data_IF_426385568151
#
_entry.id   IF_426385568151
#
_cell.length_a   1.000
_cell.length_b   1.000
_cell.length_c   1.000
_cell.angle_alpha   90.00
_cell.angle_beta   90.00
_cell.angle_gamma   90.00
#
_symmetry.space_group_name_H-M   'P 1'
#
loop_
_entity.id
_entity.type
_entity.pdbx_description
1 polymer ?
#
# COMPACT_ATOMS: atom_id res chain seq x y z
N UNK A 1 -17.98 -8.76 -0.12
CA UNK A 1 -17.99 -8.76 -2.06
C UNK A 1 -16.48 -10.16 -1.76
N UNK A 2 -16.92 -11.02 -2.44
CA UNK A 2 -15.47 -11.81 -3.28
C UNK A 2 -15.11 -11.36 -4.38
N UNK A 3 -13.63 -11.11 -4.75
CA UNK A 3 -13.05 -10.94 -5.70
C UNK A 3 -13.56 -11.74 -7.51
N UNK A 4 -14.00 -11.43 -7.57
CA UNK A 4 -14.49 -12.32 -9.24
C UNK A 4 -14.07 -11.44 -10.42
N UNK A 5 -14.03 -12.11 -11.64
CA UNK A 5 -14.29 -11.44 -13.06
C UNK A 5 -14.69 -10.20 -13.26
N UNK A 6 -15.94 -10.30 -12.38
CA UNK A 6 -17.31 -9.17 -12.72
C UNK A 6 -16.84 -7.61 -12.00
N UNK A 7 -16.13 -8.49 -10.66
CA UNK A 7 -15.45 -6.92 -9.66
C UNK A 7 -14.49 -6.83 -10.37
N UNK A 8 -13.55 -7.35 -10.62
CA UNK A 8 -11.95 -7.15 -11.24
C UNK A 8 -12.18 -6.61 -12.54
N UNK A 9 -13.17 -6.16 -13.54
CA UNK A 9 -13.55 -6.03 -14.44
C UNK A 9 -13.86 -4.76 -14.10
N UNK A 10 -14.70 -4.17 -12.89
CA UNK A 10 -14.94 -2.72 -12.54
C UNK A 10 -14.00 -2.00 -12.33
N UNK A 11 -12.96 -2.98 -11.29
CA UNK A 11 -11.47 -1.99 -11.10
C UNK A 11 -10.70 -1.66 -12.06
N UNK A 12 -10.49 -2.50 -12.20
CA UNK A 12 -9.61 -2.19 -14.22
C UNK A 12 -10.12 -1.03 -14.72
N UNK A 13 -11.57 -1.20 -15.13
CA UNK A 13 -12.28 0.13 -15.62
C UNK A 13 -11.82 1.47 -15.15
N UNK A 14 -11.94 1.74 -13.79
CA UNK A 14 -11.77 2.58 -12.89
C UNK A 14 -9.95 3.11 -13.22
N UNK A 15 -9.66 2.32 -12.99
CA UNK A 15 -7.97 2.53 -12.87
C UNK A 15 -7.42 2.78 -14.42
N UNK A 16 -7.92 2.27 -15.61
CA UNK A 16 -8.00 2.85 -17.24
C UNK A 16 -8.22 4.03 -16.88
N UNK A 17 -9.39 4.45 -16.76
CA UNK A 17 -9.69 5.81 -17.21
C UNK A 17 -8.78 6.76 -16.22
N UNK A 18 -8.37 6.45 -15.52
CA UNK A 18 -7.46 7.13 -14.49
C UNK A 18 -6.23 7.59 -14.64
N UNK A 19 -5.19 6.26 -15.02
CA UNK A 19 -4.09 6.30 -15.13
C UNK A 19 -2.86 7.06 -16.54
N UNK A 20 -4.04 7.37 -17.41
CA UNK A 20 -3.55 8.68 -18.21
C UNK A 20 -4.25 9.60 -18.24
N UNK A 21 -5.33 10.12 -17.46
CA UNK A 21 -5.47 11.77 -16.73
C UNK A 21 -4.65 12.08 -16.45
N UNK A 22 -4.16 12.98 -16.94
CA UNK A 22 -3.16 13.91 -16.43
C UNK A 22 -3.46 14.82 -14.91
N UNK A 23 -5.40 15.43 -15.25
CA UNK A 23 -5.73 16.28 -14.39
C UNK A 23 -7.27 15.67 -14.17
N UNK A 24 -7.93 15.99 -12.79
CA UNK A 24 -7.06 17.09 -11.72
C UNK A 24 -6.31 16.43 -11.26
N UNK A 25 -4.54 17.18 -10.90
CA UNK A 25 -3.32 16.12 -10.58
C UNK A 25 -3.27 17.26 -8.94
N UNK A 26 -2.82 16.89 -8.26
CA UNK A 26 -2.66 17.45 -7.01
C UNK A 26 -0.97 16.52 -6.21
N UNK A 27 -0.02 17.74 -5.99
CA UNK A 27 0.85 17.02 -5.45
C UNK A 27 1.92 17.99 -4.77
N UNK A 28 2.50 17.97 -3.89
CA UNK A 28 3.32 19.12 -3.04
C UNK A 28 4.73 19.01 -3.09
N UNK A 29 5.28 20.39 -3.93
CA UNK A 29 5.65 20.52 -5.03
C UNK A 29 7.12 21.30 -3.82
N UNK A 30 8.28 20.88 -3.85
CA UNK A 30 9.46 22.11 -3.17
C UNK A 30 10.23 22.13 -4.74
N UNK A 31 9.91 23.34 -5.03
CA UNK A 31 11.01 24.10 -5.67
C UNK A 31 12.01 24.76 -5.41
N UNK A 32 12.82 24.29 -6.53
CA UNK A 32 14.09 24.95 -6.39
C UNK A 32 14.43 25.67 -7.38
N UNK A 33 14.05 25.79 -8.70
CA UNK A 33 13.63 26.41 -10.15
C UNK A 33 12.79 26.64 -10.49
N UNK A 34 12.43 27.51 -11.39
CA UNK A 34 11.37 27.40 -12.80
C UNK A 34 11.28 26.40 -13.03
N UNK A 35 12.87 25.46 -13.32
CA UNK A 35 12.73 24.09 -14.25
C UNK A 35 11.87 23.12 -13.29
N UNK A 36 10.86 23.32 -12.17
CA UNK A 36 10.19 22.19 -11.27
C UNK A 36 9.08 22.81 -11.52
N UNK A 37 8.36 23.67 -12.30
CA UNK A 37 6.99 23.93 -12.51
C UNK A 37 6.84 23.58 -14.10
N UNK A 38 6.31 22.23 -14.32
CA UNK A 38 5.96 21.00 -15.18
C UNK A 38 5.08 20.59 -15.00
N UNK A 39 4.41 20.57 -16.20
CA UNK A 39 3.49 19.55 -16.67
C UNK A 39 3.78 18.12 -15.88
N UNK A 40 2.96 17.48 -14.83
CA UNK A 40 3.29 15.64 -14.50
C UNK A 40 3.92 15.03 -15.78
N UNK A 41 3.30 14.94 -16.96
CA UNK A 41 4.27 14.26 -17.88
C UNK A 41 5.26 14.24 -18.11
N UNK A 42 5.83 15.59 -17.70
CA UNK A 42 7.23 16.08 -18.48
C UNK A 42 8.20 15.85 -16.64
N UNK A 43 7.58 15.79 -15.67
CA UNK A 43 8.34 15.39 -14.31
C UNK A 43 8.37 14.06 -14.23
N UNK A 44 6.81 13.23 -14.46
CA UNK A 44 7.36 11.92 -14.00
C UNK A 44 6.48 10.72 -15.13
N UNK A 45 6.62 10.97 -16.36
CA UNK A 45 6.28 10.26 -16.98
C UNK A 45 5.58 8.60 -17.61
N UNK A 46 6.24 8.28 -16.73
CA UNK A 46 5.65 6.33 -16.51
C UNK A 46 4.51 6.44 -15.31
N UNK A 47 4.22 7.86 -14.13
CA UNK A 47 3.37 7.94 -13.54
C UNK A 47 2.61 9.17 -13.47
N UNK A 48 2.06 9.46 -14.62
CA UNK A 48 1.86 11.18 -14.30
C UNK A 48 0.25 11.29 -14.69
N UNK A 49 -0.38 10.39 -14.51
CA UNK A 49 -2.07 10.09 -14.92
C UNK A 49 -2.43 9.91 -12.88
N UNK A 50 -3.76 10.31 -13.11
CA UNK A 50 -4.16 9.85 -11.50
C UNK A 50 -4.37 11.00 -11.21
N UNK A 51 -4.79 11.23 -10.22
CA UNK A 51 -5.10 12.03 -8.89
C UNK A 51 -3.81 12.89 -8.60
N UNK A 52 -2.72 11.92 -8.55
CA UNK A 52 -1.21 11.87 -8.10
C UNK A 52 -0.32 10.55 -8.40
N UNK A 53 0.85 10.90 -8.39
CA UNK A 53 1.39 10.26 -8.62
C UNK A 53 1.39 8.35 -8.22
N UNK A 54 1.84 8.44 -6.99
CA UNK A 54 1.56 7.11 -5.80
C UNK A 54 -0.02 6.91 -6.19
N UNK A 55 -1.07 7.35 -6.82
CA UNK A 55 -2.34 6.82 -7.29
C UNK A 55 -1.92 6.17 -8.46
N UNK A 56 -1.15 6.78 -9.25
CA UNK A 56 -0.62 6.03 -10.78
C UNK A 56 -0.11 4.78 -10.60
N UNK A 57 0.97 4.88 -9.46
CA UNK A 57 1.73 3.61 -9.18
C UNK A 57 0.89 2.65 -8.88
N UNK A 58 -0.30 2.93 -7.64
CA UNK A 58 -0.87 1.65 -6.68
C UNK A 58 -1.78 1.41 -8.31
N UNK A 59 -2.26 2.19 -9.13
CA UNK A 59 -3.13 1.37 -10.49
C UNK A 59 -2.74 0.50 -11.02
N UNK A 60 -1.42 1.15 -11.27
CA UNK A 60 -0.53 -0.06 -12.36
C UNK A 60 -0.58 -1.16 -11.58
N UNK A 61 0.17 -1.26 -10.39
CA UNK A 61 0.15 -2.11 -9.70
C UNK A 61 -1.56 -3.18 -9.23
N UNK A 62 -2.73 -2.74 -9.38
CA UNK A 62 -3.55 -3.19 -9.42
C UNK A 62 -3.97 -4.03 -10.94
N UNK A 63 -3.57 -3.53 -12.38
CA UNK A 63 -3.58 -3.54 -13.32
C UNK A 63 -2.74 -5.15 -13.58
N UNK A 64 -1.77 -4.91 -12.95
CA UNK A 64 -0.47 -6.36 -13.01
C UNK A 64 -1.13 -7.33 -12.19
N UNK A 65 -1.40 -7.10 -11.05
CA UNK A 65 -2.73 -7.73 -10.01
C UNK A 65 -3.50 -8.64 -10.24
N UNK A 66 -4.33 -7.63 -10.89
CA UNK A 66 -5.64 -8.47 -11.80
C UNK A 66 -5.38 -9.27 -12.93
N UNK A 67 -4.72 -8.89 -13.80
CA UNK A 67 -3.97 -9.73 -14.84
C UNK A 67 -3.32 -10.79 -14.77
N UNK A 68 -2.51 -10.79 -13.63
CA UNK A 68 -1.69 -12.46 -13.10
C UNK A 68 -2.85 -13.36 -12.53
N UNK A 69 -4.53 -12.77 -12.00
CA UNK A 69 -4.99 -13.40 -10.77
C UNK A 69 -6.27 -13.32 -11.95
N UNK A 70 -6.46 -13.18 -13.37
CA UNK A 70 -6.88 -13.54 -14.23
C UNK A 70 -7.01 -13.68 -15.45
N UNK A 71 -5.91 -14.54 -16.14
CA UNK A 71 -5.29 -14.26 -17.15
C UNK A 71 -6.04 -14.31 -18.40
N UNK A 72 -7.26 -15.17 -18.19
CA UNK A 72 -8.14 -15.20 -18.99
C UNK A 72 -9.26 -14.20 -19.54
N UNK A 73 -9.37 -12.89 -18.28
CA UNK A 73 -10.30 -12.03 -18.82
C UNK A 73 -10.36 -11.54 -19.81
N UNK A 74 -11.59 -10.79 -20.24
CA UNK A 74 -11.10 -9.46 -21.88
C UNK A 74 -11.10 -8.40 -21.52
N UNK A 75 -10.16 -7.87 -20.12
CA UNK A 75 -9.84 -6.94 -19.48
C UNK A 75 -8.20 -6.90 -19.77
N UNK A 76 -7.42 -8.34 -20.13
CA UNK A 76 -6.37 -8.51 -20.26
C UNK A 76 -5.83 -7.31 -21.03
N UNK A 77 -6.05 -8.05 -22.38
CA UNK A 77 -5.62 -6.67 -24.06
C UNK A 77 -5.16 -5.67 -23.32
N UNK A 78 -6.71 -4.42 -22.87
CA UNK A 78 -6.63 -3.05 -22.67
C UNK A 78 -5.56 -3.26 -21.24
N UNK A 79 -4.93 -4.07 -20.40
CA UNK A 79 -4.04 -3.98 -19.35
C UNK A 79 -2.89 -4.09 -19.74
N UNK A 80 -3.04 -5.06 -20.72
CA UNK A 80 -0.92 -4.92 -21.03
C UNK A 80 -1.17 -3.74 -21.48
N UNK A 81 -1.59 -3.44 -22.26
CA UNK A 81 -1.56 -2.24 -23.43
C UNK A 81 -1.44 -0.59 -22.61
N UNK A 82 -1.98 -0.82 -21.57
CA UNK A 82 -1.73 0.76 -20.89
C UNK A 82 -0.63 0.40 -19.92
N UNK A 83 -0.05 -0.62 -19.14
CA UNK A 83 1.09 -1.39 -18.44
C UNK A 83 2.50 -0.91 -19.76
N UNK A 84 2.28 -1.60 -21.15
CA UNK A 84 3.18 -1.56 -21.93
C UNK A 84 3.69 0.45 -22.25
N UNK A 85 2.57 1.06 -22.61
CA UNK A 85 2.39 2.73 -22.43
C UNK A 85 3.09 2.97 -21.56
N UNK A 86 2.95 2.79 -20.56
CA UNK A 86 4.01 3.52 -19.22
C UNK A 86 5.43 2.80 -19.22
N UNK A 87 5.24 1.79 -19.37
CA UNK A 87 6.66 1.48 -18.41
C UNK A 87 7.65 0.68 -19.43
N UNK A 88 8.04 1.69 -20.41
CA UNK A 88 8.76 1.87 -21.38
C UNK A 88 10.25 2.44 -20.72
N UNK A 89 11.31 1.49 -21.60
CA UNK A 89 12.81 2.84 -21.28
C UNK A 89 12.92 4.18 -21.18
N UNK A 90 12.11 4.72 -21.99
CA UNK A 90 12.51 6.52 -21.97
C UNK A 90 11.34 6.76 -20.42
N UNK A 91 9.91 6.61 -20.86
CA UNK A 91 9.40 7.48 -19.35
C UNK A 91 9.83 6.59 -18.27
N UNK A 92 11.06 5.48 -17.56
CA UNK A 92 11.45 5.40 -16.81
C UNK A 92 12.95 6.22 -16.22
N UNK A 93 13.47 6.47 -17.31
CA UNK A 93 14.62 7.24 -17.75
C UNK A 93 14.27 8.59 -17.17
N UNK A 94 12.87 9.42 -17.76
CA UNK A 94 12.44 10.16 -16.70
C UNK A 94 12.02 10.57 -15.57
N UNK A 95 11.38 9.48 -15.25
CA UNK A 95 11.76 8.95 -13.13
C UNK A 95 12.93 9.19 -12.93
N UNK A 96 13.69 8.72 -13.17
CA UNK A 96 15.17 8.13 -12.35
C UNK A 96 15.48 9.68 -13.12
N UNK A 97 15.49 10.38 -13.66
CA UNK A 97 16.04 11.52 -13.51
C UNK A 97 15.70 12.70 -12.68
N UNK A 98 14.04 12.64 -12.47
CA UNK A 98 13.57 13.23 -11.53
C UNK A 98 13.88 12.86 -9.94
N UNK A 99 13.75 11.71 -9.83
CA UNK A 99 14.17 10.59 -8.50
C UNK A 99 15.69 11.31 -8.50
N UNK A 100 16.57 11.20 -9.31
CA UNK A 100 18.09 12.16 -9.26
C UNK A 100 17.93 13.20 -8.07
N UNK A 101 17.00 13.87 -8.65
CA UNK A 101 16.77 15.65 -8.35
C UNK A 101 16.27 15.62 -7.22
N UNK A 102 15.35 14.88 -6.92
CA UNK A 102 14.28 14.58 -5.51
C UNK A 102 14.48 13.54 -5.07
N UNK A 103 15.44 13.06 -4.30
CA UNK A 103 15.47 12.16 -3.52
C UNK A 103 14.55 11.14 -2.45
N UNK A 104 13.98 12.19 -2.10
CA UNK A 104 12.54 11.93 -1.32
C UNK A 104 11.27 12.12 -1.72
N UNK A 105 11.14 12.25 -2.80
CA UNK A 105 9.83 12.12 -3.82
C UNK A 105 8.85 11.21 -3.20
N UNK A 106 7.80 11.55 -2.56
CA UNK A 106 7.09 9.74 -2.49
C UNK A 106 7.38 9.05 -1.27
N UNK A 107 8.17 9.91 -0.30
CA UNK A 107 9.08 8.68 0.70
C UNK A 107 7.82 9.24 1.73
N UNK A 108 7.11 8.14 2.24
CA UNK A 108 7.98 6.52 2.26
C UNK A 108 6.86 5.87 1.47
N UNK A 109 5.31 6.20 1.60
CA UNK A 109 4.47 5.59 0.56
C UNK A 109 4.54 5.61 -0.54
N UNK A 110 4.26 6.11 -1.49
CA UNK A 110 4.80 5.92 -3.12
C UNK A 110 5.84 5.22 -3.12
N UNK A 111 6.73 5.06 -2.72
CA UNK A 111 7.65 4.25 -2.76
C UNK A 111 7.80 2.91 -2.71
N UNK A 112 6.91 2.77 -1.80
CA UNK A 112 6.44 1.38 -1.18
C UNK A 112 5.40 0.38 -2.20
N UNK A 113 4.50 1.55 -2.79
CA UNK A 113 3.79 0.88 -3.74
C UNK A 113 4.43 0.21 -4.86
N UNK A 114 5.43 1.46 -5.54
CA UNK A 114 6.45 1.03 -6.63
C UNK A 114 7.30 -0.09 -6.52
N UNK A 115 7.72 -0.03 -5.19
CA UNK A 115 8.65 -1.50 -4.69
C UNK A 115 7.29 -2.64 -5.06
N UNK A 116 6.28 -2.54 -4.64
CA UNK A 116 4.95 -3.84 -4.94
C UNK A 116 4.76 -3.81 -6.08
N UNK A 117 4.79 -2.98 -6.80
CA UNK A 117 4.60 -3.31 -8.23
C UNK A 117 6.14 -4.05 -8.93
N UNK A 118 7.26 -3.73 -8.53
CA UNK A 118 8.12 -4.42 -8.92
C UNK A 118 7.79 -5.99 -8.25
N UNK A 119 7.77 -6.27 -7.55
CA UNK A 119 7.59 -7.42 -7.03
C UNK A 119 6.32 -7.75 -7.28
N UNK A 120 4.56 -7.62 -7.93
CA UNK A 120 4.81 -8.14 -8.19
C UNK A 120 4.20 -8.31 -10.28
N UNK A 121 5.35 -7.65 -10.77
CA UNK A 121 6.06 -7.98 -12.13
C UNK A 121 6.82 -9.06 -11.88
N UNK A 122 7.92 -8.85 -10.95
CA UNK A 122 8.33 -10.48 -11.08
C UNK A 122 8.07 -11.78 -10.75
N UNK A 123 6.66 -11.76 -9.90
CA UNK A 123 6.53 -12.58 -9.63
C UNK A 123 5.34 -13.38 -10.82
N UNK A 124 5.45 -12.36 -11.89
CA UNK A 124 4.25 -12.70 -12.63
C UNK A 124 4.70 -13.46 -14.32
N UNK A 125 4.72 -14.87 -14.31
CA UNK A 125 5.13 -15.69 -15.09
C UNK A 125 4.67 -15.20 -16.42
N UNK A 126 4.89 -13.84 -17.18
CA UNK A 126 4.01 -13.40 -19.04
C UNK A 126 5.87 -12.75 -19.07
N UNK A 127 5.79 -12.83 -20.02
CA UNK A 127 6.73 -12.06 -21.34
C UNK A 127 7.18 -10.76 -20.67
N UNK A 128 5.54 -10.06 -21.15
CA UNK A 128 5.65 -8.78 -21.05
C UNK A 128 5.99 -8.46 -19.50
N UNK A 129 5.66 -9.00 -18.63
CA UNK A 129 5.38 -8.45 -17.68
C UNK A 129 7.27 -8.75 -17.17
N UNK A 130 7.92 -9.36 -17.83
CA UNK A 130 9.50 -9.71 -17.38
C UNK A 130 10.13 -8.64 -18.45
N UNK A 131 9.50 -8.09 -19.38
CA UNK A 131 10.31 -7.06 -20.31
C UNK A 131 9.94 -5.18 -19.27
N UNK A 132 8.58 -5.23 -18.77
CA UNK A 132 8.48 -3.92 -17.76
C UNK A 132 9.26 -4.26 -16.87
N UNK A 133 9.65 -5.46 -16.25
CA UNK A 133 10.42 -5.57 -15.26
C UNK A 133 11.65 -4.89 -15.16
N UNK A 134 12.51 -5.46 -16.81
CA UNK A 134 13.60 -5.28 -17.31
C UNK A 134 13.70 -3.57 -17.56
N UNK A 135 12.77 -2.81 -17.54
CA UNK A 135 12.33 -1.21 -18.11
C UNK A 135 12.52 -0.53 -16.31
N UNK A 136 11.86 -1.49 -15.69
CA UNK A 136 11.54 -0.82 -14.22
C UNK A 136 12.64 -0.68 -13.72
N UNK A 137 13.83 -1.24 -13.65
CA UNK A 137 14.98 -1.81 -12.61
C UNK A 137 15.53 -1.06 -12.63
N UNK A 138 15.54 0.27 -13.32
CA UNK A 138 16.72 1.21 -12.90
C UNK A 138 15.93 2.22 -11.96
N UNK A 139 14.70 2.52 -11.86
CA UNK A 139 13.80 3.06 -10.99
C UNK A 139 13.92 2.63 -9.30
N UNK A 140 13.69 1.40 -9.87
CA UNK A 140 13.50 0.25 -8.35
C UNK A 140 14.94 0.33 -7.42
N UNK A 141 16.30 0.18 -8.53
CA UNK A 141 17.23 0.64 -7.89
C UNK A 141 17.57 1.59 -7.20
N UNK A 142 17.25 2.67 -7.83
CA UNK A 142 17.47 4.02 -7.04
C UNK A 142 16.68 4.67 -5.81
N UNK A 143 15.42 3.90 -6.27
CA UNK A 143 14.79 3.94 -4.98
C UNK A 143 15.23 3.17 -3.89
N UNK A 144 15.73 1.77 -4.06
CA UNK A 144 16.11 0.69 -2.86
C UNK A 144 17.27 1.62 -2.09
N UNK A 145 18.25 2.46 -3.35
CA UNK A 145 19.25 3.09 -2.53
C UNK A 145 19.07 4.45 -1.34
N UNK A 146 17.91 5.12 -2.18
CA UNK A 146 17.10 6.23 -1.71
C UNK A 146 16.80 5.84 -0.24
N UNK A 147 16.23 4.47 -0.59
CA UNK A 147 15.55 4.25 1.29
C UNK A 147 16.12 3.50 1.77
N UNK A 148 16.82 3.15 1.79
CA UNK A 148 17.99 2.45 2.51
C UNK A 148 19.06 3.97 3.21
N UNK A 149 19.05 4.93 2.50
CA UNK A 149 19.41 6.16 2.91
C UNK A 149 18.53 6.91 4.12
N UNK A 150 17.45 7.00 3.22
CA UNK A 150 16.35 7.48 4.02
C UNK A 150 16.53 6.65 5.40
N UNK A 151 15.85 5.42 5.60
CA UNK A 151 16.16 4.86 6.47
C UNK A 151 16.40 4.79 7.28
N UNK A 152 18.35 4.28 7.32
CA UNK A 152 19.72 4.96 8.04
C UNK A 152 19.54 5.88 8.61
N UNK A 153 18.63 6.99 8.10
CA UNK A 153 18.81 8.75 8.89
C UNK A 153 17.21 8.70 9.56
N UNK A 154 16.18 8.23 9.68
CA UNK A 154 15.37 8.22 10.19
C UNK A 154 15.30 7.81 11.90
N UNK A 155 15.47 8.86 12.40
CA UNK A 155 15.35 8.56 13.99
C UNK A 155 14.23 8.45 14.66
N UNK A 156 13.00 8.93 14.19
CA UNK A 156 11.46 8.99 14.76
C UNK A 156 10.89 8.24 13.33
N UNK A 157 10.05 7.52 13.59
CA UNK A 157 8.92 7.23 12.99
C UNK A 157 7.63 8.17 12.90
N UNK A 158 7.03 8.14 12.15
CA UNK A 158 5.87 8.68 11.65
C UNK A 158 4.67 7.83 11.98
N UNK A 159 4.27 7.89 12.86
CA UNK A 159 2.54 7.34 13.19
C UNK A 159 1.14 8.06 13.01
N UNK A 160 1.07 8.97 12.07
CA UNK A 160 0.10 9.20 11.87
C UNK A 160 -0.51 8.27 10.25
N UNK A 161 -1.86 8.17 10.69
CA UNK A 161 -2.48 7.35 9.31
C UNK A 161 -2.62 7.68 8.15
N UNK A 162 -1.74 8.38 7.57
CA UNK A 162 -1.35 9.02 6.06
C UNK A 162 -0.45 8.88 5.57
N UNK A 163 -0.50 9.04 4.23
CA UNK A 163 0.75 8.76 3.39
C UNK A 163 2.43 8.74 4.16
N UNK A 164 2.31 9.83 5.39
CA UNK A 164 3.96 9.44 6.51
C UNK A 164 3.95 8.16 7.09
N UNK A 165 2.80 7.71 7.08
CA UNK A 165 2.58 6.60 7.96
C UNK A 165 4.59 5.21 7.74
N UNK A 166 4.90 5.26 8.73
CA UNK A 166 6.21 4.50 8.72
C UNK A 166 5.94 3.40 8.57
N UNK A 167 5.93 2.30 9.49
CA UNK A 167 5.01 0.70 9.68
C UNK A 167 4.40 0.55 8.26
N UNK A 168 3.65 0.89 7.92
CA UNK A 168 3.00 0.44 7.05
C UNK A 168 3.97 0.52 5.44
N UNK A 169 4.20 1.32 4.92
CA UNK A 169 5.50 1.29 4.30
C UNK A 169 6.55 0.46 4.35
N UNK A 170 6.96 0.39 5.32
CA UNK A 170 8.29 -0.73 5.71
C UNK A 170 7.80 -2.15 5.49
N UNK A 171 6.14 -2.33 6.29
CA UNK A 171 5.55 -3.66 6.03
C UNK A 171 5.52 -3.71 4.53
N UNK A 172 5.20 -3.05 3.39
CA UNK A 172 5.13 -3.43 2.29
C UNK A 172 6.48 -3.44 1.32
N UNK A 173 7.51 -2.65 1.96
CA UNK A 173 8.97 -2.73 1.34
C UNK A 173 9.62 -3.91 1.39
N UNK A 174 9.35 -4.72 2.94
CA UNK A 174 9.78 -5.55 3.40
C UNK A 174 9.58 -6.74 2.91
N UNK A 175 8.12 -7.07 1.79
CA UNK A 175 7.65 -8.08 1.31
C UNK A 175 8.36 -7.72 -0.26
N UNK A 176 8.31 -6.20 -0.11
CA UNK A 176 8.96 -6.48 -1.56
C UNK A 176 10.76 -7.41 -1.61
N UNK A 177 11.34 -7.03 -0.67
CA UNK A 177 12.71 -7.08 -0.14
C UNK A 177 12.76 -8.70 -0.03
N UNK A 178 11.58 -9.35 0.51
CA UNK A 178 11.75 -10.57 0.54
C UNK A 178 11.55 -11.79 -0.40
N UNK A 179 10.64 -10.81 -1.23
CA UNK A 179 10.24 -11.68 -2.84
C UNK A 179 11.63 -11.60 -3.67
N UNK A 180 12.51 -10.06 -3.82
CA UNK A 180 13.67 -10.35 -4.82
C UNK A 180 14.85 -10.37 -3.81
N UNK A 181 14.62 -11.17 -2.73
CA UNK A 181 15.81 -11.76 -1.77
C UNK A 181 17.16 -10.52 -1.56
N UNK A 182 16.67 -9.50 -0.90
CA UNK A 182 17.01 -8.26 -0.87
C UNK A 182 17.62 -8.34 0.45
N UNK A 183 18.54 -9.17 0.87
CA UNK A 183 18.60 -9.44 2.36
C UNK A 183 19.29 -8.21 3.10
N UNK A 184 20.11 -7.20 2.56
CA UNK A 184 20.49 -6.00 2.88
C UNK A 184 19.24 -5.08 3.56
N UNK A 185 18.11 -5.11 2.72
CA UNK A 185 17.22 -4.36 2.99
C UNK A 185 16.17 -5.08 4.13
N UNK A 186 16.30 -6.29 4.00
CA UNK A 186 15.26 -6.91 4.95
C UNK A 186 16.06 -6.37 6.17
N UNK A 187 17.76 -6.65 6.22
CA UNK A 187 18.11 -6.35 7.93
C UNK A 187 18.18 -5.01 8.57
N UNK A 188 18.29 -3.78 7.80
CA UNK A 188 17.52 -3.14 7.90
C UNK A 188 16.68 -2.76 8.13
N UNK A 189 15.33 -3.03 6.93
CA UNK A 189 14.25 -2.82 8.30
C UNK A 189 13.72 -3.58 9.45
N UNK A 190 13.91 -4.61 9.47
CA UNK A 190 13.96 -5.38 10.81
C UNK A 190 14.91 -4.88 11.84
N UNK A 191 15.83 -4.32 12.02
CA UNK A 191 16.36 -3.77 12.77
C UNK A 191 16.22 -1.98 13.57
N UNK A 192 15.48 -1.32 12.24
CA UNK A 192 14.75 -0.27 12.56
C UNK A 192 13.31 -0.28 13.36
N UNK A 193 12.56 -1.45 12.92
CA UNK A 193 11.41 -1.55 13.18
C UNK A 193 11.59 -1.82 14.56
N UNK A 194 12.38 -2.48 15.34
CA UNK A 194 13.03 -3.34 16.93
C UNK A 194 12.92 -2.12 17.06
N UNK A 195 14.00 -1.20 16.53
CA UNK A 195 13.96 -0.20 17.12
C UNK A 195 13.12 0.77 17.68
N UNK A 196 12.11 0.78 16.72
CA UNK A 196 10.68 2.24 16.83
C UNK A 196 10.10 1.34 17.60
N UNK A 197 9.63 0.29 17.81
CA UNK A 197 8.36 -0.14 17.87
C UNK A 197 8.24 -1.39 18.84
N UNK A 198 9.58 -1.76 19.37
CA UNK A 198 9.69 -2.98 19.92
C UNK A 198 9.31 -2.97 21.52
N UNK A 199 9.91 -1.89 21.86
CA UNK A 199 9.62 -1.29 23.31
C UNK A 199 8.14 -0.14 23.67
N UNK A 200 7.10 -0.33 22.58
CA UNK A 200 5.99 0.43 22.60
C UNK A 200 4.94 -0.52 23.11
N UNK A 201 4.14 0.08 24.22
CA UNK A 201 3.37 -0.53 25.63
C UNK A 201 2.39 0.30 25.35
N UNK A 202 1.06 -0.44 25.94
CA UNK A 202 -0.15 0.35 26.71
C UNK A 202 -0.24 1.19 25.03
N UNK A 203 -0.68 0.79 24.35
CA UNK A 203 -1.15 2.12 23.03
C UNK A 203 -2.77 1.86 23.06
N UNK A 204 -3.21 2.84 23.43
CA UNK A 204 -5.23 2.88 23.42
C UNK A 204 -5.67 3.38 21.89
N UNK A 205 -6.45 2.11 21.38
CA UNK A 205 -7.14 2.35 20.13
C UNK A 205 -8.24 3.51 20.21
N UNK A 206 -8.46 4.10 21.51
CA UNK A 206 -9.67 5.08 21.70
C UNK A 206 -8.69 6.72 20.74
N UNK A 207 -7.97 6.83 20.25
CA UNK A 207 -6.89 7.81 19.77
C UNK A 207 -7.25 7.38 18.06
N UNK A 208 -7.41 6.06 17.72
CA UNK A 208 -7.70 6.04 16.26
C UNK A 208 -9.69 6.22 15.86
N UNK A 209 -9.90 6.66 15.19
CA UNK A 209 -9.22 7.45 13.71
C UNK A 209 -8.92 8.80 14.32
N UNK A 210 -7.77 8.83 13.69
CA UNK A 210 -7.46 10.74 13.27
C UNK A 210 -8.42 10.91 12.22
N UNK A 211 -8.66 12.64 11.74
CA UNK A 211 -9.50 13.03 11.26
C UNK A 211 -9.50 12.88 9.97
N UNK A 212 -8.10 12.42 9.24
CA UNK A 212 -8.44 11.69 7.12
C UNK A 212 -7.69 10.36 7.67
N UNK A 213 -7.62 9.57 8.45
CA UNK A 213 -6.92 8.80 8.26
C UNK A 213 -7.46 7.62 7.14
N UNK A 214 -6.29 6.68 6.61
CA UNK A 214 -6.56 5.72 5.83
C UNK A 214 -5.85 4.61 6.32
N UNK A 215 -4.94 4.59 6.86
CA UNK A 215 -4.36 3.62 7.42
C UNK A 215 -4.51 3.80 9.13
N UNK A 216 -4.41 2.31 9.61
CA UNK A 216 -4.72 2.69 11.14
C UNK A 216 -2.96 2.64 11.72
N UNK A 217 -2.23 3.80 12.57
CA UNK A 217 -1.20 3.79 13.06
C UNK A 217 -1.02 2.25 13.90
N UNK A 218 -2.13 2.31 14.84
CA UNK A 218 -1.74 0.61 15.95
C UNK A 218 -1.42 -0.54 14.97
N UNK A 219 -2.46 -0.56 13.77
CA UNK A 219 -2.50 -2.06 13.44
C UNK A 219 -1.22 -2.16 12.28
N UNK A 220 -1.07 -1.04 11.81
CA UNK A 220 0.10 -0.72 10.96
C UNK A 220 1.38 -1.34 11.47
N UNK A 221 1.68 -0.93 13.02
CA UNK A 221 2.68 -1.46 13.40
C UNK A 221 2.76 -2.91 14.05
N UNK A 222 1.77 -3.58 14.12
CA UNK A 222 1.28 -4.73 14.60
C UNK A 222 1.30 -5.69 13.50
N UNK A 223 0.93 -4.86 12.18
CA UNK A 223 1.30 -5.75 10.99
C UNK A 223 2.73 -5.91 10.64
N UNK A 224 3.63 -4.76 10.92
CA UNK A 224 5.00 -5.02 10.63
C UNK A 224 5.21 -5.56 11.45
N UNK A 225 5.13 -5.65 12.64
CA UNK A 225 5.94 -6.89 14.40
C UNK A 225 5.46 -7.97 13.70
N UNK A 226 4.00 -8.26 13.40
CA UNK A 226 3.87 -9.83 13.17
C UNK A 226 4.83 -10.27 12.14
N UNK A 227 5.00 -9.29 11.27
CA UNK A 227 6.24 -9.84 9.64
C UNK A 227 7.93 -10.23 10.37
N UNK A 228 8.06 -9.58 11.49
CA UNK A 228 9.54 -9.55 11.84
C UNK A 228 9.71 -10.49 13.60
N UNK A 229 8.02 -10.69 13.87
CA UNK A 229 8.90 -11.60 15.34
C UNK A 229 8.17 -12.65 14.84
N UNK A 230 8.91 -13.85 15.81
CA UNK A 230 8.34 -15.33 15.86
C UNK A 230 6.73 -15.50 16.17
N UNK A 231 6.01 -16.52 15.85
CA UNK A 231 4.28 -16.17 16.88
C UNK A 231 4.33 -15.80 18.06
N UNK A 232 5.19 -16.80 18.61
CA UNK A 232 5.32 -16.58 20.25
C UNK A 232 5.51 -15.27 20.56
N UNK A 233 7.00 -14.75 20.03
CA UNK A 233 7.35 -13.17 20.56
C UNK A 233 6.59 -12.35 20.22
N UNK A 234 5.60 -12.20 19.03
CA UNK A 234 4.73 -11.26 18.62
C UNK A 234 3.37 -11.61 19.12
N UNK A 235 2.91 -12.77 19.65
CA UNK A 235 1.75 -12.95 21.01
C UNK A 235 2.17 -12.06 21.91
N UNK A 236 3.42 -12.40 22.46
CA UNK A 236 3.83 -11.56 23.96
C UNK A 236 3.94 -9.99 23.75
N UNK A 237 4.38 -9.96 22.79
CA UNK A 237 4.44 -8.02 21.97
C UNK A 237 3.38 -7.49 22.55
N UNK A 238 2.38 -8.45 21.14
CA UNK A 238 1.15 -7.81 21.11
C UNK A 238 0.52 -7.34 22.57
N UNK A 239 0.48 -8.37 23.70
CA UNK A 239 -0.50 -8.55 24.39
C UNK A 239 0.21 -7.06 25.42
N UNK A 240 1.80 -7.10 25.09
CA UNK A 240 1.77 -5.50 26.17
C UNK A 240 1.77 -4.48 25.38
N UNK A 241 1.29 -4.22 24.17
CA UNK A 241 1.48 -3.45 22.96
C UNK A 241 0.22 -2.91 23.08
N UNK A 242 -1.07 -4.00 22.87
CA UNK A 242 -2.20 -4.00 22.99
C UNK A 242 -3.05 -4.55 24.15
N UNK A 243 -2.81 -4.49 25.46
CA UNK A 243 -3.94 -5.27 26.38
C UNK A 243 -5.45 -5.19 26.30
N UNK A 244 -5.41 -4.00 25.72
CA UNK A 244 -7.43 -3.66 25.98
C UNK A 244 -7.94 -4.73 24.72
N UNK A 245 -7.56 -5.56 23.99
CA UNK A 245 -8.03 -6.04 23.04
C UNK A 245 -9.23 -7.33 24.08
N UNK A 246 -10.41 -7.04 23.43
CA UNK A 246 -11.41 -7.66 24.52
C UNK A 246 -11.28 -9.14 24.15
N UNK A 247 -11.82 -9.97 24.50
CA UNK A 247 -11.58 -11.62 24.74
C UNK A 247 -13.20 -12.01 24.72
N UNK A 248 -14.16 -11.27 24.55
CA UNK A 248 -15.61 -11.63 24.48
C UNK A 248 -16.22 -11.49 22.80
N UNK A 249 -15.25 -11.35 22.18
CA UNK A 249 -15.65 -10.68 20.64
C UNK A 249 -16.63 -9.88 20.82
N UNK A 250 -16.36 -8.67 21.33
CA UNK A 250 -17.06 -7.20 21.46
C UNK A 250 -16.00 -6.41 20.62
N UNK A 251 -16.75 -5.87 19.42
CA UNK A 251 -15.70 -4.72 18.27
C UNK A 251 -14.76 -3.81 19.23
N UNK A 252 -13.87 -3.92 19.00
CA UNK A 252 -12.49 -3.45 19.52
C UNK A 252 -12.62 -2.08 18.68
N UNK A 253 -12.54 -2.01 17.19
CA UNK A 253 -12.91 -0.93 16.45
C UNK A 253 -13.74 -1.03 15.67
N UNK A 254 -14.17 0.63 15.93
CA UNK A 254 -15.61 0.21 15.09
C UNK A 254 -15.15 0.86 13.75
N UNK A 255 -15.80 0.44 12.93
CA UNK A 255 -15.73 1.27 10.81
C UNK A 255 -15.97 2.47 10.93
N UNK A 256 -15.47 3.45 10.56
CA UNK A 256 -15.72 4.68 10.44
C UNK A 256 -16.80 4.67 8.90
N UNK A 257 -18.19 5.77 9.29
CA UNK A 257 -18.46 5.95 8.30
C UNK A 257 -18.21 7.01 7.29
N UNK A 258 -18.87 7.47 6.39
CA UNK A 258 -18.49 8.85 5.43
C UNK A 258 -19.80 9.33 5.21
N UNK A 259 -19.68 10.47 5.15
CA UNK A 259 -20.89 10.81 5.61
C UNK A 259 -20.78 11.90 3.77
N UNK A 260 -19.92 12.53 3.68
CA UNK A 260 -19.87 12.59 2.27
C UNK A 260 -18.66 12.31 1.26
N UNK A 261 -18.94 11.27 0.33
CA UNK A 261 -18.19 10.75 -0.65
C UNK A 261 -17.37 11.37 -1.45
N UNK A 262 -17.67 12.79 -1.79
CA UNK A 262 -16.98 13.57 -2.83
C UNK A 262 -15.60 14.19 -1.94
N UNK A 263 -15.68 14.36 -0.06
CA UNK A 263 -14.84 15.06 0.14
C UNK A 263 -13.18 13.91 0.26
N UNK A 264 -12.70 14.36 -0.74
CA UNK A 264 -10.85 13.32 -1.01
C UNK A 264 -10.51 13.11 0.83
N UNK A 265 -10.41 14.12 1.78
CA UNK A 265 -10.13 13.46 2.69
C UNK A 265 -11.12 12.61 3.73
N UNK A 266 -12.45 12.79 3.72
CA UNK A 266 -13.38 11.37 4.25
C UNK A 266 -13.56 10.73 3.75
N UNK A 267 -13.39 10.48 2.23
CA UNK A 267 -12.95 8.93 1.09
C UNK A 267 -11.88 8.13 1.61
N UNK A 268 -11.14 8.60 2.24
CA UNK A 268 -9.95 8.04 3.25
C UNK A 268 -10.59 7.16 3.96
N UNK A 269 -11.76 7.33 5.01
CA UNK A 269 -12.32 6.47 5.57
C UNK A 269 -12.43 5.24 4.52
N UNK A 270 -12.84 5.06 3.65
CA UNK A 270 -13.55 3.81 3.12
C UNK A 270 -11.77 3.02 2.74
N UNK A 271 -11.17 3.37 2.64
CA UNK A 271 -9.99 2.79 2.49
C UNK A 271 -9.10 2.39 4.20
N UNK A 272 -9.48 3.21 4.99
CA UNK A 272 -9.23 3.10 6.25
C UNK A 272 -10.01 1.41 6.75
N UNK A 273 -10.99 1.21 6.63
CA UNK A 273 -11.90 0.17 6.87
C UNK A 273 -11.34 -1.11 5.83
N UNK A 274 -10.80 -0.80 4.58
CA UNK A 274 -10.17 -2.39 4.08
C UNK A 274 -9.11 -2.11 4.77
N UNK A 275 -8.15 -1.07 4.81
CA UNK A 275 -6.55 -1.54 5.47
C UNK A 275 -6.86 -1.55 7.15
N UNK A 276 -7.69 -1.47 8.21
CA UNK A 276 -7.88 -2.38 9.26
C UNK A 276 -8.34 -3.38 8.76
N UNK A 277 -9.05 -4.38 8.10
CA UNK A 277 -9.32 -5.24 7.86
C UNK A 277 -8.08 -6.13 7.46
N UNK A 278 -7.13 -6.21 6.62
CA UNK A 278 -5.87 -6.70 6.09
C UNK A 278 -5.02 -6.93 7.39
N UNK A 279 -4.83 -5.77 7.70
CA UNK A 279 -3.79 -5.84 9.15
C UNK A 279 -4.45 -6.43 10.13
N UNK A 280 -5.96 -7.07 10.31
CA UNK A 280 -6.41 -7.51 11.48
C UNK A 280 -5.81 -9.43 10.60
N UNK A 281 -6.19 -8.97 9.79
CA UNK A 281 -5.83 -10.87 8.71
C UNK A 281 -4.25 -10.97 9.06
N UNK A 282 -3.32 -10.26 9.01
CA UNK A 282 -1.99 -10.38 9.39
C UNK A 282 -1.90 -10.63 10.47
N UNK A 283 -2.49 -9.76 11.32
CA UNK A 283 -2.12 -10.02 12.88
C UNK A 283 -2.44 -11.77 13.19
N UNK A 284 -4.06 -11.33 12.70
CA UNK A 284 -4.23 -13.27 13.14
C UNK A 284 -3.18 -14.26 11.89
N UNK A 285 -2.84 -13.95 11.69
CA UNK A 285 -1.61 -15.04 10.90
C UNK A 285 -0.16 -15.33 11.50
N UNK A 286 -0.20 -13.76 12.45
CA UNK A 286 1.09 -14.06 13.46
C UNK A 286 0.68 -14.80 14.78
N UNK A 287 -0.66 -14.59 14.92
CA UNK A 287 -0.72 -15.57 16.39
C UNK A 287 -0.72 -17.10 16.28
N UNK A 288 -0.13 -17.60 17.05
CA UNK A 288 -0.26 -18.98 17.55
C UNK A 288 -1.71 -19.33 17.10
N UNK A 289 -2.50 -20.66 16.70
CA UNK A 289 -3.87 -21.05 16.45
C UNK A 289 -4.57 -21.22 17.73
N UNK A 290 -4.30 -21.20 18.76
CA UNK A 290 -4.94 -20.99 20.07
C UNK A 290 -5.37 -19.80 20.58
N UNK A 291 -4.46 -18.75 19.97
CA UNK A 291 -4.60 -17.48 20.88
C UNK A 291 -5.81 -16.98 21.41
N UNK A 292 -6.68 -16.79 22.03
CA UNK A 292 -7.76 -16.03 22.56
C UNK A 292 -8.38 -14.83 21.74
N UNK A 293 -7.42 -14.32 21.39
CA UNK A 293 -7.74 -12.91 20.69
C UNK A 293 -8.77 -13.11 19.11
N UNK A 294 -7.90 -14.30 18.77
CA UNK A 294 -8.30 -14.84 17.07
C UNK A 294 -9.44 -14.38 17.04
N UNK A 295 -10.79 -14.77 17.89
CA UNK A 295 -12.15 -14.83 17.72
C UNK A 295 -12.42 -13.52 17.21
N UNK A 296 -12.42 -12.54 18.64
CA UNK A 296 -12.33 -11.30 18.30
C UNK A 296 -11.94 -10.44 17.22
N UNK A 297 -10.85 -10.79 16.94
CA UNK A 297 -10.15 -9.75 16.10
C UNK A 297 -10.48 -10.42 14.43
N UNK A 298 -10.93 -12.05 14.27
CA UNK A 298 -11.80 -12.35 12.98
C UNK A 298 -12.93 -11.38 13.10
N UNK A 299 -13.85 -11.88 13.92
CA UNK A 299 -15.11 -10.71 13.79
C UNK A 299 -15.29 -9.30 13.39
N UNK A 300 -13.74 -8.38 13.89
CA UNK A 300 -13.69 -7.54 13.72
C UNK A 300 -13.11 -7.32 12.21
N UNK A 301 -11.83 -8.23 11.85
CA UNK A 301 -12.04 -7.91 10.40
C UNK A 301 -13.05 -8.30 9.65
N UNK A 302 -14.29 -9.38 9.87
CA UNK A 302 -14.99 -9.29 8.69
C UNK A 302 -15.79 -8.13 8.71
N UNK A 303 -16.45 -7.84 9.68
CA UNK A 303 -17.07 -5.87 9.90
C UNK A 303 -16.39 -5.18 8.64
N UNK A 304 -15.09 -4.78 9.30
CA UNK A 304 -14.19 -3.61 8.32
C UNK A 304 -14.40 -4.07 6.90
N UNK A 305 -14.09 -5.40 6.25
CA UNK A 305 -13.62 -6.13 5.13
C UNK A 305 -15.30 -6.02 4.16
N UNK A 306 -16.37 -6.20 5.42
CA UNK A 306 -17.42 -5.87 4.53
C UNK A 306 -17.85 -4.45 4.15
N UNK A 307 -17.88 -3.53 5.10
CA UNK A 307 -17.95 -2.08 5.12
C UNK A 307 -17.03 -1.43 4.32
N UNK A 308 -15.97 -1.55 3.70
CA UNK A 308 -14.60 -1.47 2.91
C UNK A 308 -14.95 -1.67 2.02
N UNK A 309 -15.20 -3.05 1.82
CA UNK A 309 -15.31 -4.15 0.24
C UNK A 309 -16.94 -3.15 -0.49
N UNK A 310 -17.89 -2.98 -0.22
CA UNK A 310 -18.99 -2.57 -0.37
C UNK A 310 -18.96 -0.83 -1.02
N UNK A 311 -17.71 0.01 -0.34
CA UNK A 311 -17.74 1.19 -0.94
C UNK A 311 -16.81 0.90 -2.19
N UNK A 312 -15.77 -0.23 -1.86
CA UNK A 312 -14.30 0.23 -2.97
C UNK A 312 -14.82 0.43 -4.27
N UNK A 313 -15.97 0.15 -5.30
CA UNK A 313 -16.20 0.48 -6.30
C UNK A 313 -16.85 2.03 -6.14
N UNK A 314 -16.32 3.12 -5.98
CA UNK A 314 -17.02 4.56 -5.82
C UNK A 314 -17.08 4.83 -6.84
N UNK A 315 -18.39 5.71 -7.48
CA UNK A 315 -18.76 6.94 -8.74
C UNK A 315 -17.96 7.97 -8.38
N UNK A 316 -17.38 8.93 -7.31
CA UNK A 316 -16.57 9.85 -7.49
C UNK A 316 -15.14 9.59 -7.28
N UNK A 317 -14.55 10.28 -7.90
CA UNK A 317 -13.60 10.51 -7.94
C UNK A 317 -11.84 10.40 -7.24
N UNK A 318 -12.81 11.32 -5.57
CA UNK A 318 -12.24 11.07 -4.17
C UNK A 318 -12.13 9.88 -3.90
N UNK A 319 -12.62 8.64 -4.17
CA UNK A 319 -12.56 7.05 -3.97
C UNK A 319 -12.08 6.05 -5.28
N UNK A 320 -12.56 6.65 -6.19
CA UNK A 320 -12.40 5.81 -7.22
C UNK A 320 -10.98 5.65 -8.16
N UNK A 321 -10.29 6.76 -8.12
CA UNK A 321 -8.85 6.27 -8.20
C UNK A 321 -8.12 5.65 -7.58
N UNK A 322 -8.06 5.28 -6.38
CA UNK A 322 -7.27 4.41 -5.32
C UNK A 322 -8.17 3.48 -4.88
N UNK A 323 -9.56 3.15 -4.21
CA UNK A 323 -9.80 2.55 -3.54
C UNK A 323 -9.69 0.86 -3.51
N UNK A 324 -9.73 1.01 -5.36
CA UNK A 324 -9.62 -0.46 -5.77
C UNK A 324 -8.77 -1.21 -5.75
N UNK A 325 -7.39 -0.47 -5.51
CA UNK A 325 -5.93 -0.75 -5.14
C UNK A 325 -6.15 -1.82 -4.07
N UNK A 326 -6.41 -1.07 -2.59
CA UNK A 326 -6.90 -1.67 -1.31
C UNK A 326 -7.83 -2.59 -1.17
N UNK A 327 -8.91 -2.64 -2.06
CA UNK A 327 -9.78 -3.95 -1.89
C UNK A 327 -8.98 -5.07 -2.60
N UNK A 328 -8.31 -4.93 -3.87
CA UNK A 328 -7.75 -5.85 -4.73
C UNK A 328 -6.77 -6.59 -3.53
N UNK A 329 -5.72 -5.80 -2.55
CA UNK A 329 -4.73 -5.82 -1.48
C UNK A 329 -5.56 -6.92 -0.96
N UNK A 330 -6.34 -6.10 -0.54
CA UNK A 330 -7.20 -7.14 1.31
C UNK A 330 -7.49 -8.53 0.07
N UNK A 331 -8.56 -8.19 -0.76
CA UNK A 331 -9.38 -9.98 -1.50
C UNK A 331 -8.20 -10.78 -2.36
N UNK A 332 -6.73 -10.31 -2.44
CA UNK A 332 -6.16 -11.14 -3.20
C UNK A 332 -4.53 -11.64 -1.82
N UNK A 333 -5.47 -11.32 -0.56
CA UNK A 333 -4.34 -11.58 0.09
C UNK A 333 -2.91 -11.26 -0.18
N UNK A 334 -2.47 -10.18 -0.37
CA UNK A 334 -1.47 -9.64 -0.58
C UNK A 334 -0.99 -9.44 0.55
N UNK A 335 0.63 -9.73 1.05
CA UNK A 335 1.07 -9.43 2.05
C UNK A 335 0.79 -10.80 3.51
N UNK A 336 -0.26 -11.81 2.64
CA UNK A 336 0.06 -12.88 3.99
C UNK A 336 0.73 -13.98 3.51
N UNK A 337 1.44 -14.61 2.77
CA UNK A 337 1.78 -15.29 2.21
C UNK A 337 3.54 -15.04 1.44
N UNK A 338 4.36 -13.72 2.30
CA UNK A 338 5.54 -13.56 1.68
C UNK A 338 6.79 -13.93 2.25
#
# INVERSE_FOLDING_TARGET
MELNQTTAAKFVKLVLNCVECEYPHSNIYWLDSNEDVKPPRELTPAFYGCLDWHSAVHGHWLLARLARCFPEAAFIVPVKQALEKSLTAANIEGEVAYFQRHPRFEFPYGVAWLLQLAAELDEWDDINAKQWQIALQPLQTLIAINFKDWLQKLTIPNRTGMHQQTAFALGLILDWARITKNTDCINLIEHKAKKFYFNDKNYSLRFEPLGYDFISPCLAQADLMRRILTKTAFADWLSDFLPDIPLDNSNCLQPVEVDNSQDYLQSHFYGLNLSRAWMIEGIISGLPNGDRRIKTLYTTSIIHRQIGLANAVSEHYAGSHWLGTFAVYLTTSRGLNI
#
